data_IF_676496948022
#
_entry.id   IF_676496948022
#
_cell.length_a   1.000
_cell.length_b   1.000
_cell.length_c   1.000
_cell.angle_alpha   90.00
_cell.angle_beta   90.00
_cell.angle_gamma   90.00
#
_symmetry.space_group_name_H-M   'P 1'
#
loop_
_entity.id
_entity.type
_entity.pdbx_description
1 polymer ?
#
# COMPACT_ATOMS: atom_id res chain seq x y z
N UNK A 1 55.12 21.27 -11.60
CA UNK A 1 54.34 22.01 -12.63
C UNK A 1 53.10 22.64 -12.51
N UNK A 2 52.08 23.32 -11.91
CA UNK A 2 50.94 23.29 -11.59
C UNK A 2 50.12 22.95 -13.02
N UNK A 3 49.18 22.40 -13.07
CA UNK A 3 48.03 21.77 -13.74
C UNK A 3 47.43 23.31 -14.39
N UNK A 4 47.61 23.39 -15.55
CA UNK A 4 46.71 24.21 -16.06
C UNK A 4 45.63 24.24 -15.83
N UNK A 5 44.17 25.00 -16.22
CA UNK A 5 43.23 25.47 -16.09
C UNK A 5 42.26 24.41 -17.42
N UNK A 6 43.05 24.61 -18.17
CA UNK A 6 42.33 23.55 -19.50
C UNK A 6 42.26 22.29 -18.89
N UNK A 7 43.30 21.47 -18.23
CA UNK A 7 43.23 20.15 -17.76
C UNK A 7 42.52 20.43 -17.27
N UNK A 8 42.25 20.91 -15.97
CA UNK A 8 41.06 20.67 -14.72
C UNK A 8 39.26 20.63 -15.75
N UNK A 9 39.50 21.38 -16.62
CA UNK A 9 37.98 21.14 -17.03
C UNK A 9 37.72 20.41 -17.36
N UNK A 10 38.55 19.63 -18.39
CA UNK A 10 38.09 18.79 -18.98
C UNK A 10 38.01 17.44 -18.10
N UNK A 11 38.91 17.38 -17.30
CA UNK A 11 39.19 16.06 -16.16
C UNK A 11 37.27 16.58 -15.59
N UNK A 12 37.26 17.56 -14.83
CA UNK A 12 35.39 18.14 -14.37
C UNK A 12 34.49 17.20 -15.45
N UNK A 13 34.70 17.70 -16.94
CA UNK A 13 33.42 17.76 -17.76
C UNK A 13 33.83 16.02 -17.94
N UNK A 14 34.23 15.14 -17.73
CA UNK A 14 34.47 13.81 -18.46
C UNK A 14 33.53 13.04 -17.22
N UNK A 15 33.96 13.33 -15.65
CA UNK A 15 33.78 13.12 -14.42
C UNK A 15 32.45 13.31 -14.41
N UNK A 16 31.63 14.86 -14.87
CA UNK A 16 30.21 15.44 -15.09
C UNK A 16 29.68 14.26 -15.87
N UNK A 17 30.13 13.98 -17.11
CA UNK A 17 29.36 12.99 -18.32
C UNK A 17 29.37 11.55 -17.93
N UNK A 18 30.52 10.92 -17.18
CA UNK A 18 30.34 9.76 -16.75
C UNK A 18 29.28 9.74 -15.52
N UNK A 19 28.88 10.35 -14.56
CA UNK A 19 28.20 10.33 -13.66
C UNK A 19 26.46 10.66 -14.54
N UNK A 20 26.37 11.45 -15.95
CA UNK A 20 25.21 11.71 -16.02
C UNK A 20 24.75 10.15 -17.09
N UNK A 21 25.90 9.79 -17.24
CA UNK A 21 25.50 8.15 -17.90
C UNK A 21 25.39 7.57 -17.18
N UNK A 22 25.75 7.01 -15.76
CA UNK A 22 25.73 6.38 -14.95
C UNK A 22 24.00 6.10 -14.15
N UNK A 23 23.60 7.81 -13.88
CA UNK A 23 22.54 7.79 -13.70
C UNK A 23 21.44 7.25 -14.80
N UNK A 24 21.63 7.80 -15.79
CA UNK A 24 20.84 7.13 -16.99
C UNK A 24 20.64 5.87 -17.22
N UNK A 25 22.16 4.79 -16.32
CA UNK A 25 21.48 3.56 -16.48
C UNK A 25 20.95 3.03 -15.60
N UNK A 26 21.10 3.88 -14.38
CA UNK A 26 20.57 3.29 -13.16
C UNK A 26 18.67 3.33 -13.57
N UNK A 27 18.20 4.75 -13.92
CA UNK A 27 17.30 5.15 -14.33
C UNK A 27 16.21 4.19 -15.29
N UNK A 28 17.48 3.80 -16.40
CA UNK A 28 16.64 2.91 -17.20
C UNK A 28 16.72 1.60 -16.77
N UNK A 29 17.61 0.93 -15.85
CA UNK A 29 17.66 -0.04 -15.39
C UNK A 29 16.41 -0.39 -14.43
N UNK A 30 15.57 1.19 -13.77
CA UNK A 30 14.64 0.96 -12.54
C UNK A 30 13.42 0.87 -13.41
N UNK A 31 13.15 1.97 -14.95
CA UNK A 31 11.77 1.32 -16.11
C UNK A 31 11.90 -0.11 -15.80
N UNK A 32 13.04 -0.67 -16.74
CA UNK A 32 12.80 -1.61 -16.81
C UNK A 32 12.36 -2.90 -16.06
N UNK A 33 12.77 -2.39 -14.70
CA UNK A 33 12.48 -3.60 -13.83
C UNK A 33 10.97 -3.71 -13.75
N UNK A 34 10.35 -2.04 -13.19
CA UNK A 34 9.26 -1.47 -12.88
C UNK A 34 7.88 -2.51 -14.28
N UNK A 35 8.68 -1.89 -15.54
CA UNK A 35 7.84 -2.97 -16.41
C UNK A 35 7.73 -4.09 -16.54
N UNK A 36 8.94 -4.98 -16.15
CA UNK A 36 8.55 -6.56 -15.51
C UNK A 36 7.91 -6.47 -14.72
N UNK A 37 8.03 -6.07 -13.69
CA UNK A 37 6.89 -6.20 -12.44
C UNK A 37 5.18 -6.08 -12.69
N UNK A 38 5.16 -4.80 -13.61
CA UNK A 38 3.78 -4.61 -14.03
C UNK A 38 3.24 -6.04 -14.98
N UNK A 39 3.83 -5.94 -16.17
CA UNK A 39 3.71 -7.35 -16.60
C UNK A 39 3.45 -8.54 -16.45
N UNK A 40 4.40 -8.64 -15.14
CA UNK A 40 4.11 -9.98 -13.97
C UNK A 40 2.67 -10.23 -13.53
N UNK A 41 2.48 -8.71 -12.58
CA UNK A 41 0.95 -8.47 -12.29
C UNK A 41 -0.05 -9.05 -13.06
N UNK A 42 0.28 -8.46 -14.56
CA UNK A 42 -1.10 -8.59 -15.41
C UNK A 42 -1.06 -9.89 -15.76
N UNK A 43 -0.17 -10.52 -15.81
CA UNK A 43 -0.48 -11.84 -16.47
C UNK A 43 -0.41 -12.86 -15.16
N UNK A 44 -0.98 -11.86 -14.08
CA UNK A 44 -0.91 -13.19 -13.18
C UNK A 44 -2.13 -12.96 -12.35
N UNK A 45 -3.21 -11.69 -13.07
CA UNK A 45 -4.63 -11.42 -13.18
C UNK A 45 -5.46 -12.33 -14.24
N UNK A 46 -4.66 -12.39 -15.48
CA UNK A 46 -4.97 -12.56 -16.46
C UNK A 46 -4.78 -14.43 -16.36
N UNK A 47 -4.16 -15.17 -15.56
CA UNK A 47 -4.29 -16.79 -15.36
C UNK A 47 -5.14 -17.06 -13.78
N UNK A 48 -5.70 -15.73 -13.31
CA UNK A 48 -6.54 -15.72 -12.19
C UNK A 48 -5.51 -16.88 -11.47
N UNK A 49 -4.32 -15.99 -10.46
CA UNK A 49 -3.76 -16.60 -10.03
C UNK A 49 -3.81 -15.32 -9.32
N UNK A 50 -3.98 -14.39 -9.29
CA UNK A 50 -4.29 -13.13 -7.95
C UNK A 50 -5.70 -12.40 -8.81
N UNK A 51 -6.56 -11.90 -7.96
CA UNK A 51 -7.65 -11.51 -8.39
C UNK A 51 -7.73 -9.90 -7.19
N UNK A 52 -7.64 -8.90 -8.00
CA UNK A 52 -8.17 -7.53 -7.11
C UNK A 52 -9.96 -7.69 -7.33
N UNK A 53 -9.91 -7.08 -6.35
CA UNK A 53 -11.55 -6.90 -5.98
C UNK A 53 -11.78 -5.87 -5.86
N UNK A 54 -12.88 -5.88 -6.77
CA UNK A 54 -13.98 -4.44 -7.17
C UNK A 54 -14.62 -3.62 -5.79
N UNK A 55 -13.70 -2.74 -5.45
CA UNK A 55 -13.51 -1.91 -4.63
C UNK A 55 -15.21 -0.57 -4.79
N UNK A 56 -15.56 -0.58 -6.00
CA UNK A 56 -16.15 0.96 -6.42
C UNK A 56 -17.50 1.11 -5.66
N UNK A 57 -18.16 0.39 -5.27
CA UNK A 57 -19.13 0.19 -4.76
C UNK A 57 -18.98 1.04 -2.88
N UNK A 58 -17.83 0.66 -2.61
CA UNK A 58 -17.39 0.73 -1.03
C UNK A 58 -16.44 1.83 -0.90
N UNK A 59 -16.07 2.60 -1.75
CA UNK A 59 -15.28 3.89 -1.92
C UNK A 59 -16.07 4.95 -1.30
N UNK A 60 -15.58 5.86 -0.78
CA UNK A 60 -15.70 7.13 -0.11
C UNK A 60 -15.69 8.30 -1.16
N UNK A 61 -14.17 8.29 -1.93
CA UNK A 61 -13.85 9.16 -2.85
C UNK A 61 -12.76 8.51 -3.38
N UNK A 62 -12.92 9.09 -4.80
CA UNK A 62 -12.10 8.54 -6.37
C UNK A 62 -11.27 8.87 -6.87
N UNK A 63 -11.16 10.34 -6.23
CA UNK A 63 -10.20 11.94 -6.26
C UNK A 63 -9.73 12.24 -4.77
N UNK A 64 -8.76 11.83 -4.25
CA UNK A 64 -8.29 12.51 -2.92
C UNK A 64 -7.38 13.34 -3.62
N UNK A 65 -7.34 14.08 -4.53
CA UNK A 65 -6.09 15.28 -5.05
C UNK A 65 -4.46 14.55 -4.27
N UNK A 66 -4.68 13.41 -3.98
CA UNK A 66 -2.94 12.64 -3.28
C UNK A 66 -2.20 12.63 -4.71
N UNK A 67 -1.19 12.67 -3.99
CA UNK A 67 0.20 12.29 -5.36
C UNK A 67 0.75 10.79 -5.41
N UNK A 68 -0.37 9.79 -5.11
CA UNK A 68 -0.10 8.13 -4.73
C UNK A 68 -0.42 7.78 -6.08
N UNK A 69 0.11 6.90 -6.55
CA UNK A 69 -0.20 5.91 -7.55
C UNK A 69 -1.36 5.54 -7.66
N UNK A 70 -2.26 5.53 -8.96
CA UNK A 70 -3.31 5.26 -9.49
C UNK A 70 -3.28 3.93 -10.24
N UNK A 71 -4.55 3.62 -10.75
CA UNK A 71 -5.02 2.16 -11.41
C UNK A 71 -4.58 1.01 -11.22
N UNK A 72 -3.83 0.37 -12.45
CA UNK A 72 -3.18 -0.55 -11.61
C UNK A 72 -1.85 -0.71 -11.49
N UNK A 73 -1.75 -1.16 -10.25
CA UNK A 73 -0.10 -1.14 -9.87
C UNK A 73 0.55 -2.98 -9.57
N UNK A 74 1.79 -2.47 -9.24
CA UNK A 74 2.34 -3.60 -8.51
C UNK A 74 3.09 -3.67 -7.23
N UNK A 75 3.18 -4.30 -6.41
CA UNK A 75 3.58 -3.38 -4.86
C UNK A 75 4.21 -5.19 -4.29
N UNK A 76 5.16 -5.28 -4.27
CA UNK A 76 6.31 -6.99 -3.47
C UNK A 76 5.52 -7.78 -4.61
N UNK A 77 5.17 -7.47 -6.02
CA UNK A 77 4.75 -8.97 -6.57
C UNK A 77 3.14 -9.20 -6.28
N UNK A 78 2.35 -8.23 -5.62
CA UNK A 78 1.49 -8.33 -5.22
C UNK A 78 0.24 -7.67 -6.59
N UNK A 79 -0.43 -8.09 -7.33
CA UNK A 79 -1.14 -7.15 -8.44
C UNK A 79 -2.57 -6.41 -7.73
N UNK A 80 -2.96 -4.75 -7.81
CA UNK A 80 -3.53 -4.32 -7.04
C UNK A 80 -4.18 -3.12 -8.31
N UNK A 81 -5.50 -2.84 -7.75
CA UNK A 81 -6.06 -2.15 -8.50
C UNK A 81 -6.93 -0.86 -7.76
N UNK A 82 -6.51 0.32 -8.10
CA UNK A 82 -5.94 1.80 -6.92
C UNK A 82 -7.66 2.64 -7.49
N UNK A 83 -8.48 2.47 -6.91
CA UNK A 83 -9.56 3.44 -8.41
C UNK A 83 -10.12 4.28 -7.40
N UNK A 84 -10.05 4.33 -5.84
CA UNK A 84 -10.39 5.03 -5.15
C UNK A 84 -10.37 4.42 -3.75
N UNK A 85 -10.83 5.30 -2.66
CA UNK A 85 -10.48 5.22 -1.25
C UNK A 85 -11.79 4.76 -0.08
N UNK A 86 -11.32 4.35 0.93
CA UNK A 86 -12.29 3.51 1.85
C UNK A 86 -11.85 4.06 2.97
N UNK A 87 -12.76 4.66 3.94
CA UNK A 87 -11.92 4.92 5.36
C UNK A 87 -12.90 4.13 6.45
N UNK A 88 -12.62 4.44 7.52
CA UNK A 88 -12.76 3.89 9.09
C UNK A 88 -13.05 5.39 9.84
N UNK A 89 -14.10 4.92 10.75
CA UNK A 89 -14.18 6.15 11.65
C UNK A 89 -12.81 6.00 13.07
N UNK A 90 -12.66 7.18 12.83
CA UNK A 90 -11.31 6.99 14.33
C UNK A 90 -11.27 8.42 14.86
N UNK A 91 -10.97 7.90 16.27
CA UNK A 91 -11.37 9.56 17.05
C UNK A 91 -10.72 10.74 16.61
N UNK A 92 -9.25 10.64 15.28
CA UNK A 92 -8.48 11.84 15.36
C UNK A 92 -9.12 12.05 14.21
N UNK A 93 -9.89 11.83 13.36
CA UNK A 93 -10.68 12.38 12.30
C UNK A 93 -11.67 13.04 12.77
N UNK A 94 -12.26 12.35 13.43
CA UNK A 94 -13.52 12.78 14.36
C UNK A 94 -13.44 14.15 14.88
N UNK A 95 -12.65 14.28 15.55
CA UNK A 95 -12.05 15.40 16.67
C UNK A 95 -11.96 16.85 15.73
N UNK A 96 -11.13 16.59 14.23
CA UNK A 96 -11.11 17.65 12.91
C UNK A 96 -12.22 17.84 12.68
N UNK A 97 -13.41 17.13 12.65
CA UNK A 97 -14.69 17.21 12.30
C UNK A 97 -15.27 16.41 10.68
N UNK A 98 -13.96 15.37 10.37
CA UNK A 98 -14.17 14.89 9.52
C UNK A 98 -14.84 13.03 10.29
N UNK A 99 -16.34 12.99 10.06
CA UNK A 99 -17.04 11.71 10.51
C UNK A 99 -16.51 10.68 9.20
N UNK A 100 -15.86 9.30 9.80
CA UNK A 100 -16.13 8.31 8.70
C UNK A 100 -17.02 7.05 9.19
N UNK A 101 -17.62 5.94 8.02
CA UNK A 101 -18.20 5.19 8.53
C UNK A 101 -17.29 4.43 9.87
N UNK A 102 -17.98 3.71 10.55
CA UNK A 102 -17.68 2.84 11.78
C UNK A 102 -17.55 1.36 11.29
N UNK A 103 -18.57 1.27 9.96
CA UNK A 103 -18.34 -0.30 9.48
C UNK A 103 -18.28 -0.23 7.28
N UNK A 104 -17.78 -1.21 7.16
CA UNK A 104 -18.02 -1.21 5.54
C UNK A 104 -18.46 -2.48 5.61
N UNK A 105 -19.64 -2.76 5.28
CA UNK A 105 -20.24 -3.88 4.91
C UNK A 105 -20.31 -5.08 3.46
N UNK A 106 -20.61 -5.96 3.16
CA UNK A 106 -20.82 -6.70 2.29
C UNK A 106 -19.50 -5.99 1.08
N UNK A 107 -18.67 -6.48 1.14
CA UNK A 107 -17.57 -6.00 0.28
C UNK A 107 -17.44 -7.25 -0.50
N UNK A 108 -17.87 -7.80 -2.16
CA UNK A 108 -18.24 -9.14 -2.70
C UNK A 108 -17.36 -9.50 -3.03
N UNK A 109 -16.54 -10.97 -2.92
CA UNK A 109 -15.80 -11.90 -2.85
C UNK A 109 -16.26 -12.96 -4.02
N UNK A 110 -17.19 -13.69 -3.56
CA UNK A 110 -17.92 -14.89 -4.12
C UNK A 110 -16.97 -15.55 -4.79
N UNK A 111 -16.27 -16.63 -3.47
CA UNK A 111 -15.16 -17.22 -4.13
C UNK A 111 -13.97 -18.03 -2.87
N UNK A 112 -13.50 -18.95 -3.66
CA UNK A 112 -12.22 -19.56 -2.64
C UNK A 112 -11.22 -18.75 -2.36
N UNK A 113 -10.57 -18.50 -1.41
CA UNK A 113 -9.18 -17.50 -1.19
C UNK A 113 -8.78 -18.12 -0.39
N UNK A 114 -7.07 -18.18 -0.98
CA UNK A 114 -6.27 -18.94 0.58
C UNK A 114 -6.08 -17.45 1.14
N UNK A 115 -5.49 -16.34 0.63
CA UNK A 115 -5.50 -14.87 1.23
C UNK A 115 -5.34 -14.01 0.91
N UNK A 116 -5.89 -12.63 1.29
CA UNK A 116 -6.21 -11.49 1.11
C UNK A 116 -4.70 -10.92 1.51
N UNK A 117 -4.67 -9.83 0.43
CA UNK A 117 -3.37 -8.94 0.44
C UNK A 117 -4.32 -7.31 0.62
N UNK A 118 -4.20 -6.75 1.44
CA UNK A 118 -5.10 -5.36 1.66
C UNK A 118 -3.82 -4.32 1.62
N UNK A 119 -4.04 -3.61 0.64
CA UNK A 119 -3.14 -2.08 0.73
C UNK A 119 -3.22 -1.17 1.48
N UNK A 120 -2.90 -0.37 3.00
CA UNK A 120 -3.69 0.63 3.24
C UNK A 120 -2.82 1.08 4.27
N UNK A 121 -3.09 2.16 5.14
CA UNK A 121 -2.46 3.05 6.08
C UNK A 121 -3.71 3.41 7.04
N UNK A 122 -3.02 4.41 8.18
CA UNK A 122 -3.94 5.05 8.46
C UNK A 122 -3.76 6.27 8.39
N UNK A 123 -5.00 6.86 8.64
CA UNK A 123 -5.18 8.44 9.53
C UNK A 123 -4.41 8.29 10.99
N UNK A 124 -3.75 9.47 11.40
CA UNK A 124 -3.10 9.71 12.43
C UNK A 124 -2.47 8.00 13.13
N UNK A 125 -1.56 8.63 13.97
CA UNK A 125 -0.36 7.49 14.79
C UNK A 125 -1.39 6.93 15.71
N UNK A 126 -1.13 5.77 16.22
CA UNK A 126 -1.34 4.76 17.57
C UNK A 126 -0.16 4.30 17.95
N UNK A 127 -0.49 3.80 19.41
CA UNK A 127 0.64 3.06 19.92
C UNK A 127 0.45 1.66 19.71
N UNK A 128 2.15 1.48 19.37
CA UNK A 128 2.53 0.01 18.44
C UNK A 128 1.48 -1.31 19.20
N UNK A 129 1.10 -1.90 18.53
CA UNK A 129 -0.01 -2.87 19.02
C UNK A 129 -1.12 -2.45 19.12
N UNK A 130 -1.92 -1.30 18.86
CA UNK A 130 -3.37 -0.60 18.88
C UNK A 130 -3.94 -1.60 17.83
N UNK A 131 -5.11 -1.92 18.49
CA UNK A 131 -6.25 -2.64 16.94
C UNK A 131 -6.62 -1.47 16.35
N UNK A 132 -6.72 -1.29 14.87
CA UNK A 132 -7.06 -0.45 14.32
C UNK A 132 -8.40 -0.80 13.95
N UNK A 133 -8.89 -1.42 13.19
CA UNK A 133 -9.66 -1.75 12.39
C UNK A 133 -9.81 -3.60 12.49
N UNK A 134 -10.91 -4.35 12.32
CA UNK A 134 -10.82 -5.80 12.06
C UNK A 134 -11.86 -6.03 10.92
N UNK A 135 -11.38 -6.83 10.04
CA UNK A 135 -11.47 -7.52 8.56
C UNK A 135 -12.04 -8.95 8.83
N UNK A 136 -13.26 -8.82 8.76
CA UNK A 136 -14.05 -10.32 8.75
C UNK A 136 -14.54 -11.15 7.45
N UNK A 137 -13.88 -12.48 7.06
CA UNK A 137 -14.51 -13.07 6.35
C UNK A 137 -15.47 -13.75 6.31
N UNK A 138 -16.56 -13.64 5.38
CA UNK A 138 -18.15 -14.39 6.02
C UNK A 138 -18.12 -15.15 4.95
N UNK A 139 -18.77 -16.43 5.08
CA UNK A 139 -18.28 -17.60 4.23
C UNK A 139 -19.64 -18.12 3.88
N UNK A 140 -20.13 -19.08 2.86
CA UNK A 140 -21.32 -19.54 2.44
C UNK A 140 -21.71 -20.40 3.32
N UNK A 141 -21.76 -21.01 4.40
CA UNK A 141 -21.71 -22.22 5.41
C UNK A 141 -22.27 -21.50 6.32
N UNK A 142 -22.67 -19.80 6.33
CA UNK A 142 -22.79 -18.88 7.69
C UNK A 142 -21.71 -18.75 8.78
N UNK A 143 -20.80 -19.28 8.81
CA UNK A 143 -19.44 -19.11 9.59
C UNK A 143 -18.99 -17.34 9.22
N UNK A 144 -18.20 -17.11 9.92
CA UNK A 144 -17.05 -16.38 9.91
C UNK A 144 -15.86 -16.29 10.33
N UNK A 145 -14.53 -15.52 10.16
CA UNK A 145 -13.31 -15.78 10.68
C UNK A 145 -12.79 -13.81 10.76
N UNK A 146 -12.95 -13.28 12.02
CA UNK A 146 -12.34 -12.02 12.65
C UNK A 146 -10.91 -12.36 12.23
N UNK A 147 -10.32 -11.02 11.53
CA UNK A 147 -9.17 -10.71 11.91
C UNK A 147 -8.93 -9.13 12.33
N UNK A 148 -7.48 -9.06 13.07
CA UNK A 148 -7.49 -7.66 13.68
C UNK A 148 -6.51 -7.42 12.72
N UNK A 149 -6.40 -6.28 12.44
CA UNK A 149 -4.74 -5.22 11.99
C UNK A 149 -4.44 -4.17 12.48
N UNK A 150 -3.20 -4.63 13.79
CA UNK A 150 -3.01 -3.72 14.34
C UNK A 150 -1.41 -2.42 14.07
N UNK A 151 -1.46 -1.70 14.58
CA UNK A 151 -1.09 -0.54 14.55
C UNK A 151 0.59 -0.53 14.37
N UNK A 152 1.40 -0.46 13.48
CA UNK A 152 3.00 -1.06 13.84
C UNK A 152 3.10 -2.43 12.84
N UNK A 153 2.34 -3.59 13.35
CA UNK A 153 2.70 -4.75 13.02
C UNK A 153 2.07 -4.98 11.32
N UNK A 154 0.43 -4.14 10.72
CA UNK A 154 -0.03 -4.37 9.96
C UNK A 154 0.48 -3.23 8.97
N UNK A 155 -0.23 -1.69 9.69
CA UNK A 155 -0.36 -0.96 9.07
C UNK A 155 0.14 0.20 10.07
N UNK A 156 0.47 1.39 9.41
CA UNK A 156 1.02 2.78 9.87
C UNK A 156 0.49 3.96 9.52
N UNK A 157 0.61 5.70 9.87
CA UNK A 157 -0.03 6.72 10.01
C UNK A 157 0.63 6.54 8.39
N UNK A 158 -0.16 6.73 7.18
CA UNK A 158 0.44 7.21 5.73
C UNK A 158 1.33 8.56 5.49
N UNK A 159 1.36 9.21 6.62
CA UNK A 159 2.06 10.45 6.72
C UNK A 159 3.88 9.93 7.33
N UNK A 160 4.72 9.25 6.47
CA UNK A 160 5.83 8.86 7.42
C UNK A 160 6.38 10.05 8.60
N UNK A 161 6.10 11.26 8.16
CA UNK A 161 6.24 11.84 9.45
C UNK A 161 8.25 12.11 9.61
N UNK A 162 8.47 11.49 8.43
CA UNK A 162 10.35 11.84 8.41
C UNK A 162 10.79 12.86 7.00
N UNK A 163 11.57 13.61 7.52
CA UNK A 163 11.89 14.88 6.92
C UNK A 163 13.00 14.39 6.37
N UNK A 164 14.14 14.60 5.00
CA UNK A 164 14.85 14.74 4.42
C UNK A 164 15.52 13.31 4.15
N UNK A 165 16.41 12.71 3.67
CA UNK A 165 16.86 11.36 3.19
C UNK A 165 16.66 10.80 4.39
N UNK A 166 15.88 10.37 5.21
CA UNK A 166 16.28 8.87 5.98
C UNK A 166 14.81 8.21 5.65
N UNK A 167 15.58 7.32 5.99
CA UNK A 167 14.61 5.87 5.56
C UNK A 167 13.15 5.52 6.63
N UNK A 168 12.22 5.41 5.51
CA UNK A 168 10.59 5.68 6.07
C UNK A 168 10.49 4.13 6.81
N UNK A 169 9.97 4.05 7.95
CA UNK A 169 9.69 3.20 8.90
C UNK A 169 8.78 2.78 8.05
N UNK A 170 8.95 1.45 7.67
CA UNK A 170 7.92 0.35 7.64
C UNK A 170 7.02 0.03 8.64
N UNK A 171 5.92 -1.61 8.59
CA UNK A 171 5.43 -2.04 9.56
C UNK A 171 6.03 -2.97 9.92
N UNK A 172 6.09 -3.88 11.31
CA UNK A 172 6.97 -4.99 11.81
C UNK A 172 6.57 -6.21 11.82
N UNK A 173 5.32 -6.13 11.58
CA UNK A 173 4.69 -7.85 11.49
C UNK A 173 4.97 -8.59 10.10
N UNK A 174 5.39 -9.70 10.82
CA UNK A 174 6.22 -11.06 9.78
C UNK A 174 5.18 -10.83 8.26
N UNK A 175 3.72 -10.77 8.47
CA UNK A 175 2.83 -10.53 6.97
C UNK A 175 2.51 -9.14 6.55
N UNK A 176 3.42 -8.53 6.79
CA UNK A 176 3.10 -6.85 6.48
C UNK A 176 4.76 -6.30 5.65
N UNK A 177 4.45 -5.65 4.92
CA UNK A 177 5.67 -4.71 3.80
C UNK A 177 5.21 -3.24 3.65
N UNK A 178 6.51 -2.73 3.52
CA UNK A 178 5.88 -1.10 2.98
C UNK A 178 5.98 -1.08 1.37
N UNK A 179 4.87 -1.33 1.19
CA UNK A 179 4.55 -1.58 -0.07
C UNK A 179 4.65 -0.37 -1.11
N UNK A 180 4.57 1.27 -0.62
CA UNK A 180 4.90 2.36 -0.85
C UNK A 180 5.66 3.42 -0.38
N UNK A 181 6.17 4.44 -0.91
CA UNK A 181 6.70 5.53 -0.44
C UNK A 181 6.92 6.16 -1.59
N UNK A 182 6.54 7.77 -1.20
CA UNK A 182 6.58 8.83 -2.27
C UNK A 182 5.65 9.94 -2.50
N UNK A 183 5.28 11.21 -2.80
CA UNK A 183 4.56 11.85 -3.08
C UNK A 183 4.44 12.93 -1.94
N UNK A 184 3.98 13.59 -1.57
CA UNK A 184 3.92 14.23 -0.44
C UNK A 184 2.46 15.18 -0.07
N UNK A 185 2.09 15.28 1.07
CA UNK A 185 1.21 15.83 1.65
C UNK A 185 1.59 17.04 2.20
N UNK A 186 2.62 17.62 2.06
CA UNK A 186 3.10 19.19 2.29
C UNK A 186 3.68 19.85 1.29
N UNK A 187 3.41 20.72 0.94
CA UNK A 187 3.32 21.72 0.02
C UNK A 187 5.42 21.59 -0.23
N UNK A 188 5.96 21.50 0.61
CA UNK A 188 7.42 21.69 0.45
C UNK A 188 7.68 20.19 0.27
N UNK A 189 7.01 19.43 -0.45
CA UNK A 189 7.42 18.39 -0.91
C UNK A 189 8.27 17.04 0.31
N UNK A 190 8.19 17.80 1.29
CA UNK A 190 9.26 17.37 2.24
C UNK A 190 8.79 16.22 3.52
N UNK A 191 7.50 15.46 3.29
CA UNK A 191 7.35 14.43 4.05
C UNK A 191 6.78 13.18 3.54
N UNK A 192 7.21 12.56 3.03
CA UNK A 192 6.63 11.53 1.66
C UNK A 192 5.75 10.58 2.54
N UNK A 193 4.42 10.29 1.87
CA UNK A 193 3.63 9.39 1.84
C UNK A 193 4.24 8.29 1.99
N UNK A 194 3.45 6.90 3.00
CA UNK A 194 4.05 5.73 2.61
C UNK A 194 2.33 4.88 2.84
N UNK A 195 2.28 3.58 2.56
CA UNK A 195 1.37 2.60 2.45
C UNK A 195 1.85 1.15 2.68
N UNK A 196 1.34 0.47 3.16
CA UNK A 196 1.38 -1.03 3.63
C UNK A 196 0.66 -2.04 3.01
N UNK A 197 1.62 -3.28 2.72
CA UNK A 197 0.93 -4.04 1.99
C UNK A 197 0.33 -5.30 3.13
N UNK A 198 -0.71 -5.79 3.51
CA UNK A 198 -0.17 -7.07 4.49
C UNK A 198 -1.49 -8.01 3.68
N UNK A 199 -0.26 -9.42 4.14
CA UNK A 199 -1.40 -10.66 3.84
C UNK A 199 -1.72 -11.53 4.76
N UNK A 200 -3.57 -11.27 4.67
CA UNK A 200 -3.66 -12.09 5.89
C UNK A 200 -4.48 -13.19 5.09
N UNK A 201 -4.19 -14.62 5.47
CA UNK A 201 -4.40 -15.86 5.44
C UNK A 201 -5.81 -16.45 6.26
N UNK A 202 -6.36 -16.94 4.98
CA UNK A 202 -7.60 -17.16 5.25
C UNK A 202 -7.78 -18.67 5.66
N UNK A 203 -8.19 -18.65 7.02
CA UNK A 203 -7.90 -20.32 7.92
C UNK A 203 -8.77 -21.15 7.37
N UNK A 204 -10.04 -20.79 6.56
CA UNK A 204 -10.96 -21.65 6.15
C UNK A 204 -10.78 -21.87 4.40
N UNK A 205 -10.03 -21.71 3.86
CA UNK A 205 -9.66 -21.51 2.59
C UNK A 205 -10.43 -22.67 1.27
N UNK A 206 -11.15 -23.59 2.19
CA UNK A 206 -11.63 -24.41 1.26
C UNK A 206 -13.19 -24.02 1.58
N UNK A 207 -13.52 -22.96 2.19
CA UNK A 207 -14.99 -22.58 2.28
C UNK A 207 -15.39 -21.44 1.24
N UNK A 208 -16.16 -21.09 0.37
CA UNK A 208 -16.38 -19.87 0.13
C UNK A 208 -16.37 -18.89 0.92
N UNK A 209 -15.88 -17.82 0.37
CA UNK A 209 -15.68 -16.26 1.12
C UNK A 209 -16.90 -15.80 0.45
N UNK A 210 -17.85 -15.45 0.91
CA UNK A 210 -19.44 -14.75 -0.13
C UNK A 210 -19.03 -13.27 -0.22
N UNK A 211 -18.72 -12.60 1.19
CA UNK A 211 -18.04 -11.26 1.75
C UNK A 211 -16.71 -10.95 2.71
N UNK A 212 -16.57 -9.69 2.31
CA UNK A 212 -15.85 -9.12 3.53
C UNK A 212 -16.28 -7.89 4.03
N UNK A 213 -16.47 -7.89 5.81
CA UNK A 213 -16.47 -7.08 6.31
C UNK A 213 -15.41 -6.17 6.90
N UNK A 214 -15.43 -4.67 7.37
CA UNK A 214 -14.68 -4.12 7.88
C UNK A 214 -14.79 -3.06 9.21
N UNK A 215 -14.83 -3.50 10.40
CA UNK A 215 -15.30 -2.38 11.21
C UNK A 215 -13.99 -1.81 11.87
N UNK A 216 -14.35 -0.53 12.57
CA UNK A 216 -13.14 0.17 13.16
C UNK A 216 -13.32 -0.51 14.63
N UNK A 217 -12.16 0.08 15.18
CA UNK A 217 -11.77 -0.62 16.87
C UNK A 217 -12.01 0.70 17.53
N UNK A 218 -12.34 2.03 16.85
CA UNK A 218 -12.83 3.07 17.62
C UNK A 218 -11.92 3.61 18.49
N UNK A 219 -10.43 3.06 17.71
CA UNK A 219 -9.02 3.73 18.38
C UNK A 219 -9.08 5.36 17.74
N UNK A 220 -7.50 5.75 18.35
CA UNK A 220 -7.34 7.34 17.48
C UNK A 220 -6.89 6.95 16.00
N UNK A 221 -5.93 6.24 15.43
CA UNK A 221 -6.07 6.03 14.18
C UNK A 221 -7.95 5.53 13.48
N UNK A 222 -7.42 6.42 11.87
CA UNK A 222 -8.43 5.78 11.21
C UNK A 222 -7.96 4.80 9.63
N UNK A 223 -8.53 3.96 9.47
CA UNK A 223 -8.01 3.20 8.43
C UNK A 223 -8.42 3.73 7.01
N UNK A 224 -7.49 3.87 5.98
CA UNK A 224 -7.85 4.53 4.78
C UNK A 224 -6.89 2.78 4.10
N UNK A 225 -8.07 2.78 3.42
CA UNK A 225 -7.88 1.10 2.80
C UNK A 225 -7.68 1.40 0.97
N UNK A 226 -6.92 1.53 -0.04
CA UNK A 226 -7.05 1.71 -0.73
C UNK A 226 -7.29 0.68 -2.31
N UNK A 227 -6.88 -0.68 -2.14
CA UNK A 227 -7.05 -1.65 -2.30
C UNK A 227 -7.15 -3.33 -1.95
N UNK A 228 -7.58 -3.98 -2.48
CA UNK A 228 -7.45 -5.48 -2.04
C UNK A 228 -7.59 -6.46 -3.43
N UNK A 229 -6.61 -7.83 -3.67
CA UNK A 229 -6.52 -8.74 -3.99
C UNK A 229 -6.59 -9.88 -3.45
N UNK A 230 -6.57 -11.00 -3.53
CA UNK A 230 -6.58 -12.82 -3.25
C UNK A 230 -5.77 -12.96 -4.34
N UNK A 231 -5.34 -14.32 -3.37
CA UNK A 231 -3.75 -14.79 -4.07
C UNK A 231 -3.78 -15.56 -3.09
N UNK A 232 -2.83 -16.51 -4.24
CA UNK A 232 -1.73 -17.56 -3.01
C UNK A 232 -0.54 -16.68 -1.87
N UNK A 233 -0.48 -17.60 -0.74
CA UNK A 233 0.23 -17.14 0.40
C UNK A 233 1.62 -16.65 0.03
N UNK A 234 1.89 -16.68 -1.15
CA UNK A 234 3.60 -16.59 -1.84
C UNK A 234 3.43 -15.72 -2.50
N UNK A 235 2.66 -15.13 -2.92
CA UNK A 235 2.52 -13.86 -3.92
C UNK A 235 3.44 -12.73 -3.08
N UNK A 236 2.93 -12.02 -2.25
CA UNK A 236 4.02 -11.37 -1.27
C UNK A 236 5.71 -11.75 -1.39
N UNK A 237 6.30 -11.20 -1.66
CA UNK A 237 8.00 -11.23 -1.25
C UNK A 237 8.74 -10.56 -0.45
#
# INVERSE_FOLDING_TARGET
MPWTTAKKAIVWGTVGLLALVMAMLILQRHAIANGMMVARGERAVANHIATPIDLTASYASQDEGWDIPWDFQVFNDVPLQIDGSMYLWGAGNSKSGVDFPEEITGIAVNGKIDTLYVYHATFYSAPDGTPVYELVFRYEDGSSVTNQLLYDSDLLDFNSGVKGNRPVKGPTGHNSRLAWVGGSFTQDGKQPLRFCLTAIKNPQAGIEVTSIDLYSCKGRAAAVILAMTTGPSDLMK
#
